data_IF_565964425367
#
_entry.id   IF_565964425367
#
_cell.length_a   1.000
_cell.length_b   1.000
_cell.length_c   1.000
_cell.angle_alpha   90.00
_cell.angle_beta   90.00
_cell.angle_gamma   90.00
#
_symmetry.space_group_name_H-M   'P 1'
#
loop_
_entity.id
_entity.type
_entity.pdbx_description
1 polymer ?
#
# COMPACT_ATOMS: atom_id res chain seq x y z
N UNK A 1 -12.10 -35.68 17.54
CA UNK A 1 -12.19 -34.56 17.38
C UNK A 1 -10.94 -33.46 16.67
N UNK A 2 -11.38 -33.18 15.65
CA UNK A 2 -10.42 -32.54 14.61
C UNK A 2 -9.70 -30.78 15.45
N UNK A 3 -9.29 -30.72 15.96
CA UNK A 3 -8.34 -29.22 16.61
C UNK A 3 -7.73 -28.91 14.91
N UNK A 4 -8.97 -28.01 14.42
CA UNK A 4 -8.89 -26.99 13.50
C UNK A 4 -7.59 -25.90 14.44
N UNK A 5 -6.19 -25.22 13.63
CA UNK A 5 -5.11 -25.18 14.16
C UNK A 5 -6.03 -23.37 14.52
N UNK A 6 -5.66 -23.15 15.86
CA UNK A 6 -6.31 -21.67 16.12
C UNK A 6 -5.95 -20.70 14.64
N UNK A 7 -4.46 -20.67 14.44
CA UNK A 7 -4.25 -19.35 13.34
C UNK A 7 -5.26 -20.02 12.56
N UNK A 8 -5.97 -20.68 12.30
CA UNK A 8 -6.83 -20.75 10.63
C UNK A 8 -7.85 -20.53 11.11
N UNK A 9 -7.98 -20.79 12.09
CA UNK A 9 -9.95 -20.04 12.22
C UNK A 9 -10.13 -17.99 12.94
N UNK A 10 -8.91 -17.69 13.07
CA UNK A 10 -8.60 -16.17 13.09
C UNK A 10 -9.00 -15.39 11.66
N UNK A 11 -7.96 -16.71 10.60
CA UNK A 11 -7.74 -16.18 9.15
C UNK A 11 -9.38 -15.93 8.56
N UNK A 12 -9.71 -17.25 8.88
CA UNK A 12 -10.84 -17.59 8.09
C UNK A 12 -11.78 -16.32 8.38
N UNK A 13 -11.92 -15.79 9.90
CA UNK A 13 -12.94 -14.72 10.19
C UNK A 13 -12.79 -13.56 9.42
N UNK A 14 -11.05 -13.23 8.67
CA UNK A 14 -10.89 -12.19 8.33
C UNK A 14 -11.55 -12.12 6.98
N UNK A 15 -11.26 -13.33 6.38
CA UNK A 15 -11.68 -13.79 5.13
C UNK A 15 -13.01 -13.70 5.05
N UNK A 16 -13.83 -13.90 5.69
CA UNK A 16 -15.13 -14.39 5.92
C UNK A 16 -15.79 -12.94 6.06
N UNK A 17 -15.53 -12.12 7.09
CA UNK A 17 -15.67 -10.24 7.16
C UNK A 17 -14.91 -9.43 5.36
N UNK A 18 -14.38 -9.79 5.29
CA UNK A 18 -14.11 -9.08 3.59
C UNK A 18 -15.11 -9.59 2.39
N UNK A 19 -15.14 -11.05 2.90
CA UNK A 19 -16.25 -11.41 1.42
C UNK A 19 -17.52 -10.78 1.92
N UNK A 20 -18.53 -10.80 3.31
CA UNK A 20 -19.08 -10.08 3.77
C UNK A 20 -19.17 -8.34 3.26
N UNK A 21 -18.52 -7.96 3.36
CA UNK A 21 -17.76 -6.70 2.88
C UNK A 21 -18.37 -6.42 1.44
N UNK A 22 -17.23 -7.58 0.48
CA UNK A 22 -17.64 -7.29 -0.83
C UNK A 22 -19.21 -7.45 -1.53
N UNK A 23 -19.59 -8.35 -0.57
CA UNK A 23 -21.57 -8.69 -1.19
C UNK A 23 -22.34 -8.09 -0.73
N UNK A 24 -22.03 -7.31 0.17
CA UNK A 24 -22.77 -6.24 0.95
C UNK A 24 -22.89 -4.77 0.06
N UNK A 25 -21.69 -4.84 -0.37
CA UNK A 25 -21.41 -3.21 -1.25
C UNK A 25 -21.17 -3.62 -2.49
N UNK A 26 -21.26 -4.69 -3.32
CA UNK A 26 -21.20 -4.74 -4.52
C UNK A 26 -22.73 -4.84 -5.10
N UNK A 27 -23.43 -3.68 -5.37
CA UNK A 27 -24.95 -3.66 -6.55
C UNK A 27 -24.49 -4.21 -7.73
N UNK A 28 -25.46 -5.01 -8.55
CA UNK A 28 -25.65 -5.27 -9.48
C UNK A 28 -25.84 -4.31 -10.22
N UNK A 29 -25.47 -4.08 -11.57
CA UNK A 29 -24.91 -3.27 -12.59
C UNK A 29 -24.42 -1.80 -12.34
N UNK A 30 -23.96 -1.50 -11.10
CA UNK A 30 -23.21 -0.49 -10.76
C UNK A 30 -21.68 -0.76 -11.54
N UNK A 31 -20.77 0.78 -12.04
CA UNK A 31 -19.28 0.52 -12.22
C UNK A 31 -18.80 1.22 -11.33
N UNK A 32 -17.69 0.17 -10.13
CA UNK A 32 -17.23 1.18 -8.99
C UNK A 32 -16.08 2.76 -9.90
N UNK A 33 -16.41 3.90 -9.51
CA UNK A 33 -15.59 5.07 -9.61
C UNK A 33 -15.22 5.40 -8.70
N UNK A 34 -13.67 5.55 -8.68
CA UNK A 34 -12.75 6.10 -7.41
C UNK A 34 -12.95 7.46 -7.40
N UNK A 35 -12.12 8.31 -6.37
CA UNK A 35 -11.53 10.11 -6.68
C UNK A 35 -11.50 10.24 -7.87
N UNK A 36 -9.74 9.76 -8.20
CA UNK A 36 -9.79 9.88 -9.66
C UNK A 36 -10.66 10.01 -10.94
N UNK A 37 -11.86 9.24 -10.68
CA UNK A 37 -12.36 9.15 -12.16
C UNK A 37 -11.72 8.61 -13.16
N UNK A 38 -10.73 7.71 -13.04
CA UNK A 38 -10.24 7.06 -13.80
C UNK A 38 -10.42 5.57 -14.32
N UNK A 39 -10.29 4.79 -14.86
CA UNK A 39 -10.80 3.65 -15.49
C UNK A 39 -10.15 2.66 -15.99
N UNK A 40 -8.61 2.33 -15.53
CA UNK A 40 -7.39 1.57 -15.91
C UNK A 40 -8.26 0.33 -16.86
N UNK A 41 -9.14 -0.58 -16.42
CA UNK A 41 -9.97 -1.35 -16.75
C UNK A 41 -10.79 -1.56 -18.20
N UNK A 42 -10.78 -0.17 -18.44
CA UNK A 42 -11.34 -0.41 -20.01
C UNK A 42 -10.43 0.00 -21.31
N UNK A 43 -9.74 0.97 -20.84
CA UNK A 43 -8.10 0.44 -21.86
C UNK A 43 -6.94 0.62 -21.26
N UNK A 44 -6.52 -0.94 -21.28
CA UNK A 44 -5.09 -1.23 -20.59
C UNK A 44 -4.00 -0.83 -21.35
N UNK A 45 -4.28 -0.67 -22.57
CA UNK A 45 -3.09 -0.41 -23.64
C UNK A 45 -3.25 0.97 -23.34
N UNK A 46 -3.70 1.57 -23.69
CA UNK A 46 -3.50 3.51 -23.78
C UNK A 46 -3.14 3.89 -22.16
N UNK A 47 -3.57 3.46 -20.92
CA UNK A 47 -3.03 3.01 -19.43
C UNK A 47 -1.69 2.84 -19.73
N UNK A 48 -1.44 1.85 -20.10
CA UNK A 48 0.22 1.24 -19.76
C UNK A 48 0.90 2.35 -20.69
N UNK A 49 0.53 3.09 -21.95
CA UNK A 49 1.43 3.65 -22.46
C UNK A 49 2.02 5.09 -21.82
N UNK A 50 0.55 5.67 -21.07
CA UNK A 50 0.44 6.69 -20.08
C UNK A 50 1.21 6.73 -19.03
N UNK A 51 1.09 5.33 -18.36
CA UNK A 51 2.52 5.48 -17.29
C UNK A 51 3.60 5.34 -17.42
N UNK A 52 4.35 4.37 -18.69
CA UNK A 52 5.84 4.22 -19.02
C UNK A 52 6.32 5.63 -19.69
N UNK A 53 5.30 6.53 -20.26
CA UNK A 53 5.16 8.30 -20.67
C UNK A 53 5.22 9.37 -18.81
N UNK A 54 5.04 8.42 -18.00
CA UNK A 54 4.30 8.87 -16.73
C UNK A 54 5.19 9.84 -16.16
N UNK A 55 6.31 10.74 -16.82
CA UNK A 55 6.90 12.02 -16.48
C UNK A 55 6.35 13.16 -16.99
N UNK A 56 5.39 12.88 -17.77
CA UNK A 56 4.88 13.80 -18.95
C UNK A 56 3.67 13.21 -19.44
N UNK A 57 2.45 14.07 -18.67
CA UNK A 57 1.25 13.95 -18.91
C UNK A 57 0.36 14.71 -20.04
N UNK A 58 1.19 14.06 -21.37
CA UNK A 58 0.78 14.75 -23.02
C UNK A 58 -0.84 14.66 -23.15
N UNK A 59 -1.51 13.98 -22.67
CA UNK A 59 -2.64 13.54 -22.78
C UNK A 59 -3.81 14.41 -21.79
N UNK A 60 -2.85 15.53 -21.01
CA UNK A 60 -3.53 16.72 -20.14
C UNK A 60 -3.97 17.96 -20.72
N UNK A 61 -4.68 18.36 -21.56
CA UNK A 61 -4.65 19.57 -22.43
C UNK A 61 -3.11 19.94 -23.45
N UNK A 62 -2.68 20.76 -23.19
CA UNK A 62 -1.55 21.28 -23.61
C UNK A 62 -0.02 20.46 -23.31
N UNK A 63 -0.28 19.23 -22.66
CA UNK A 63 0.39 18.37 -22.00
C UNK A 63 0.77 19.45 -20.37
N UNK A 64 1.29 18.38 -19.38
CA UNK A 64 2.15 19.16 -18.06
C UNK A 64 2.68 17.85 -17.71
N UNK A 65 3.97 18.77 -16.79
CA UNK A 65 4.88 17.48 -15.95
C UNK A 65 4.13 16.86 -14.81
N UNK A 66 4.00 15.80 -14.76
CA UNK A 66 3.25 14.77 -13.93
C UNK A 66 3.43 15.20 -12.47
N UNK A 67 2.39 16.26 -11.83
CA UNK A 67 2.83 15.82 -10.67
C UNK A 67 2.65 15.02 -9.11
N UNK A 68 1.64 14.13 -9.89
CA UNK A 68 1.59 12.90 -9.48
C UNK A 68 2.71 11.87 -10.17
N UNK A 69 3.37 10.56 -9.29
CA UNK A 69 3.88 9.74 -9.84
C UNK A 69 3.11 8.42 -10.37
N UNK A 70 2.93 8.51 -11.99
CA UNK A 70 2.08 7.74 -12.82
C UNK A 70 2.88 6.31 -12.67
N UNK A 71 4.29 6.68 -13.12
CA UNK A 71 4.99 5.45 -13.23
C UNK A 71 4.97 4.45 -11.90
N UNK A 72 4.35 4.92 -10.55
CA UNK A 72 4.35 3.87 -9.99
C UNK A 72 3.33 3.17 -9.33
N UNK A 73 2.14 3.39 -10.61
CA UNK A 73 1.31 2.23 -10.88
C UNK A 73 1.58 1.43 -11.73
N UNK A 74 2.56 1.46 -12.79
CA UNK A 74 2.83 -0.17 -13.41
C UNK A 74 2.79 -1.53 -12.75
N UNK A 75 3.12 -1.52 -11.27
CA UNK A 75 3.23 -2.95 -10.76
C UNK A 75 1.40 -3.36 -10.64
N UNK A 76 0.60 -2.22 -10.90
CA UNK A 76 -0.90 -2.77 -10.71
C UNK A 76 -1.31 -3.53 -12.00
N UNK A 77 -0.61 -3.08 -13.03
CA UNK A 77 -1.43 -3.49 -14.59
C UNK A 77 -1.62 -4.74 -14.76
N UNK A 78 -0.92 -6.04 -14.44
CA UNK A 78 -0.80 -7.28 -14.36
C UNK A 78 -1.98 -7.38 -13.29
N UNK A 79 -1.60 -7.03 -12.46
CA UNK A 79 -3.07 -7.50 -11.10
C UNK A 79 -4.29 -7.16 -12.01
N UNK A 80 -4.45 -5.81 -12.88
CA UNK A 80 -5.78 -5.75 -13.51
C UNK A 80 -6.15 -6.13 -14.75
N UNK A 81 -5.00 -7.05 -15.17
CA UNK A 81 -5.14 -7.75 -16.12
C UNK A 81 -5.80 -9.22 -15.86
N UNK A 82 -5.19 -9.71 -14.75
CA UNK A 82 -5.56 -10.77 -14.15
C UNK A 82 -7.28 -11.04 -14.01
N UNK A 83 -7.62 -10.02 -13.17
CA UNK A 83 -8.94 -9.78 -12.96
C UNK A 83 -9.91 -9.61 -14.24
N UNK A 84 -9.32 -8.47 -15.49
CA UNK A 84 -9.81 -8.38 -16.38
C UNK A 84 -10.47 -9.57 -17.19
N UNK A 85 -9.35 -10.59 -17.26
CA UNK A 85 -9.74 -11.69 -17.64
C UNK A 85 -10.21 -12.78 -16.69
N UNK A 86 -10.56 -12.82 -15.98
CA UNK A 86 -11.53 -13.26 -14.94
C UNK A 86 -13.29 -13.01 -14.28
N UNK A 87 -12.90 -11.86 -15.07
CA UNK A 87 -14.34 -11.08 -14.29
C UNK A 87 -14.69 -10.20 -15.44
N UNK A 88 -16.29 -10.15 -15.50
CA UNK A 88 -16.84 -8.70 -16.67
C UNK A 88 -16.27 -7.26 -15.79
N UNK A 89 -16.31 -6.36 -16.82
CA UNK A 89 -15.34 -5.14 -16.37
C UNK A 89 -15.56 -4.51 -15.12
N UNK A 90 -16.55 -4.29 -15.35
CA UNK A 90 -17.72 -3.51 -14.20
C UNK A 90 -17.67 -3.74 -12.99
N UNK A 91 -17.11 -5.31 -12.59
CA UNK A 91 -16.42 -6.22 -11.43
C UNK A 91 -15.51 -5.71 -10.86
N UNK A 92 -14.22 -5.50 -12.43
CA UNK A 92 -12.64 -5.56 -11.69
C UNK A 92 -12.26 -5.01 -10.96
N UNK A 93 -12.73 -3.36 -10.77
CA UNK A 93 -12.31 -2.19 -9.49
C UNK A 93 -12.86 -2.52 -8.49
N UNK A 94 -13.73 -2.96 -7.93
CA UNK A 94 -14.60 -3.89 -7.14
C UNK A 94 -13.43 -4.88 -6.21
N UNK A 95 -13.67 -6.29 -7.19
CA UNK A 95 -12.76 -6.98 -6.97
C UNK A 95 -11.72 -6.64 -6.36
N UNK A 96 -10.83 -5.52 -7.37
CA UNK A 96 -9.20 -5.51 -6.81
C UNK A 96 -9.51 -4.62 -5.16
N UNK A 97 -10.02 -3.56 -5.13
CA UNK A 97 -10.29 -3.12 -3.81
C UNK A 97 -10.59 -4.00 -2.70
N UNK A 98 -11.96 -4.99 -2.94
CA UNK A 98 -12.09 -6.04 -1.79
C UNK A 98 -11.27 -6.92 -1.56
N UNK A 99 -10.36 -7.39 -2.78
CA UNK A 99 -9.27 -8.03 -2.11
C UNK A 99 -8.18 -7.27 -1.50
N UNK A 100 -7.64 -6.02 -1.68
CA UNK A 100 -6.86 -5.33 -1.00
C UNK A 100 -7.61 -5.36 0.49
N UNK A 101 -8.87 -5.42 0.76
CA UNK A 101 -9.44 -5.06 1.99
C UNK A 101 -9.08 -6.40 2.53
N UNK A 102 -9.14 -7.75 1.97
CA UNK A 102 -9.15 -8.87 2.63
C UNK A 102 -7.31 -9.27 2.48
N UNK A 103 -6.46 -8.79 2.40
CA UNK A 103 -4.96 -8.75 2.13
C UNK A 103 -4.35 -8.07 3.08
N UNK A 104 -5.23 -6.75 3.41
CA UNK A 104 -5.02 -5.78 4.59
C UNK A 104 -5.23 -6.46 5.89
N UNK A 105 -6.58 -6.76 6.08
CA UNK A 105 -6.85 -7.84 7.01
C UNK A 105 -5.76 -8.93 7.28
N UNK A 106 -5.54 -9.76 6.77
CA UNK A 106 -4.58 -11.02 6.57
C UNK A 106 -3.57 -10.86 6.77
N UNK A 107 -2.86 -9.61 6.35
CA UNK A 107 -1.57 -9.16 6.79
C UNK A 107 -1.62 -8.58 7.90
N UNK A 108 -2.30 -7.66 8.37
CA UNK A 108 -2.14 -7.49 9.23
C UNK A 108 -2.55 -8.75 10.87
N UNK A 109 -3.20 -9.74 10.49
CA UNK A 109 -3.24 -10.65 11.12
C UNK A 109 -1.70 -11.16 11.65
N UNK A 110 -0.97 -11.88 10.69
CA UNK A 110 -0.10 -11.92 10.71
C UNK A 110 1.22 -11.57 11.15
N UNK A 111 0.94 -10.03 10.68
CA UNK A 111 1.93 -9.10 11.40
C UNK A 111 1.92 -8.97 12.88
N UNK A 112 0.43 -9.01 13.22
CA UNK A 112 0.15 -9.13 15.09
C UNK A 112 0.91 -10.28 15.12
N UNK A 113 0.76 -11.30 14.98
CA UNK A 113 0.93 -12.78 15.24
C UNK A 113 2.37 -12.77 15.38
N UNK A 114 3.07 -12.43 14.52
CA UNK A 114 4.43 -12.39 14.62
C UNK A 114 5.00 -11.30 15.94
N UNK A 115 3.98 -10.08 15.78
CA UNK A 115 4.35 -9.29 16.84
C UNK A 115 4.33 -9.76 18.05
N UNK A 116 2.81 -10.33 18.49
CA UNK A 116 2.97 -10.79 19.87
C UNK A 116 3.86 -11.85 20.57
N UNK A 117 4.27 -12.97 19.64
CA UNK A 117 4.76 -14.12 19.61
C UNK A 117 6.01 -13.47 20.10
N UNK A 118 7.00 -12.56 19.28
CA UNK A 118 7.86 -12.04 19.87
C UNK A 118 8.09 -11.34 21.22
N UNK A 119 6.77 -10.02 21.72
CA UNK A 119 6.95 -9.75 23.21
C UNK A 119 5.99 -10.72 23.65
N UNK A 120 5.40 -11.63 23.68
CA UNK A 120 5.61 -12.10 24.87
C UNK A 120 6.03 -13.64 24.76
N UNK A 121 7.02 -13.61 24.03
CA UNK A 121 8.03 -14.83 23.65
C UNK A 121 7.63 -16.61 24.35
N UNK A 122 5.78 -16.80 23.61
CA UNK A 122 5.39 -17.52 23.16
C UNK A 122 5.85 -18.00 21.82
N UNK A 123 5.38 -19.51 21.96
CA UNK A 123 5.73 -20.25 20.61
C UNK A 123 4.21 -19.99 19.83
N UNK A 124 3.38 -19.99 20.82
CA UNK A 124 1.75 -20.35 20.49
C UNK A 124 1.21 -19.04 21.04
N UNK A 125 0.46 -18.28 19.92
CA UNK A 125 -0.53 -16.93 20.80
C UNK A 125 -1.45 -17.00 20.39
N UNK A 126 -2.40 -16.82 21.55
CA UNK A 126 -3.87 -16.85 21.40
C UNK A 126 -4.53 -16.40 20.18
N UNK A 127 -5.05 -16.67 19.19
CA UNK A 127 -5.34 -16.44 18.06
C UNK A 127 -6.35 -14.77 18.12
N UNK A 128 -7.56 -15.07 19.26
CA UNK A 128 -7.83 -13.97 19.54
C UNK A 128 -7.12 -12.58 19.40
N UNK A 129 -5.51 -12.36 20.14
CA UNK A 129 -5.48 -11.41 20.15
C UNK A 129 -4.70 -10.42 18.37
N UNK A 130 -3.79 -11.27 17.43
CA UNK A 130 -3.87 -10.51 16.46
C UNK A 130 -5.55 -10.51 15.35
N UNK A 131 -6.58 -11.75 15.72
CA UNK A 131 -7.70 -11.46 15.50
C UNK A 131 -8.61 -10.25 15.33
N UNK A 132 -8.94 -9.57 16.90
CA UNK A 132 -8.85 -8.29 17.08
C UNK A 132 -8.33 -7.25 16.91
N UNK A 133 -6.95 -7.49 16.64
CA UNK A 133 -6.22 -6.36 15.91
C UNK A 133 -6.40 -6.38 14.46
N UNK A 134 -6.45 -7.09 13.96
CA UNK A 134 -6.45 -6.93 12.48
C UNK A 134 -8.11 -6.48 11.86
N UNK A 135 -9.41 -6.66 12.67
CA UNK A 135 -10.30 -6.35 12.62
C UNK A 135 -10.91 -5.33 13.10
N UNK A 136 -9.88 -4.94 14.11
CA UNK A 136 -9.87 -2.90 14.44
C UNK A 136 -9.62 -1.85 13.31
N UNK A 137 -8.14 -2.87 12.57
CA UNK A 137 -7.31 -2.05 11.88
C UNK A 137 -8.19 -1.94 10.85
N UNK A 138 -9.24 -2.75 10.21
CA UNK A 138 -9.81 -2.44 9.16
C UNK A 138 -11.16 -1.90 9.63
N UNK A 139 -12.33 -1.55 11.09
CA UNK A 139 -13.01 -1.33 11.46
C UNK A 139 -13.29 -0.26 11.68
N UNK A 140 -11.79 0.38 11.87
CA UNK A 140 -12.09 2.00 12.57
C UNK A 140 -12.27 3.18 11.76
N UNK A 141 -12.61 3.85 12.10
CA UNK A 141 -13.76 5.43 11.37
C UNK A 141 -12.76 5.55 10.16
N UNK A 142 -11.62 5.63 10.51
CA UNK A 142 -10.53 6.13 10.12
C UNK A 142 -9.71 5.39 8.44
N UNK A 143 -10.16 3.99 8.68
CA UNK A 143 -9.96 3.13 7.41
C UNK A 143 -10.85 2.89 7.17
N UNK A 144 -12.18 2.79 7.24
CA UNK A 144 -13.30 2.56 6.35
C UNK A 144 -13.57 4.42 5.87
N UNK A 145 -13.23 5.27 6.48
CA UNK A 145 -12.94 6.67 5.19
C UNK A 145 -12.28 6.54 4.17
N UNK A 146 -11.46 5.97 4.28
CA UNK A 146 -10.45 5.76 2.77
C UNK A 146 -10.90 4.83 1.88
N UNK A 147 -12.06 3.94 2.58
CA UNK A 147 -12.62 2.87 1.25
C UNK A 147 -14.10 3.66 1.18
N UNK A 148 -13.91 5.00 1.29
CA UNK A 148 -15.11 5.91 1.09
C UNK A 148 -14.67 6.41 -0.34
N UNK A 149 -14.18 6.95 -0.14
CA UNK A 149 -13.20 8.38 -1.45
C UNK A 149 -12.54 7.73 -1.58
N UNK A 150 -12.51 6.48 -2.35
CA UNK A 150 -11.91 5.42 -2.91
C UNK A 150 -10.45 5.87 -3.76
N UNK A 151 -9.25 5.65 -3.43
CA UNK A 151 -8.33 5.69 -4.05
C UNK A 151 -7.36 4.35 -4.13
N UNK A 152 -6.70 4.26 -5.22
CA UNK A 152 -6.00 3.07 -5.05
C UNK A 152 -5.24 2.50 -4.44
N UNK A 153 -4.10 3.95 -4.21
CA UNK A 153 -3.33 3.92 -3.73
C UNK A 153 -3.42 3.99 -2.25
N UNK A 154 -4.21 4.45 -1.68
CA UNK A 154 -4.81 4.28 -0.16
C UNK A 154 -5.24 2.02 -0.10
N UNK A 155 -5.85 1.74 -0.61
CA UNK A 155 -6.01 0.74 -0.54
C UNK A 155 -4.82 -0.51 -0.65
N UNK A 156 -3.71 -0.23 -1.20
CA UNK A 156 -2.47 -0.61 -1.37
C UNK A 156 -1.65 -0.11 -0.18
N UNK A 157 -1.34 1.35 0.35
CA UNK A 157 -0.97 1.16 1.35
C UNK A 157 -2.05 0.32 2.62
N UNK A 158 -2.93 0.42 2.61
CA UNK A 158 -3.97 -0.64 3.79
C UNK A 158 -3.15 -1.80 3.55
N UNK A 159 -3.10 -2.15 2.74
CA UNK A 159 -3.16 -3.73 2.22
C UNK A 159 -1.52 -4.18 2.38
N UNK A 160 -0.60 -3.40 2.07
CA UNK A 160 0.66 -4.27 1.91
C UNK A 160 1.98 -3.96 2.92
N UNK A 161 1.36 -2.34 3.79
CA UNK A 161 1.69 -2.02 5.02
C UNK A 161 2.20 -2.64 5.88
N UNK A 162 1.40 -3.81 6.59
CA UNK A 162 1.40 -4.84 7.81
C UNK A 162 2.92 -5.89 6.82
N UNK A 163 2.34 -6.37 5.66
CA UNK A 163 3.33 -7.18 4.96
C UNK A 163 4.68 -6.53 4.62
N UNK A 164 5.01 -5.29 4.60
CA UNK A 164 6.10 -4.80 4.57
C UNK A 164 6.88 -4.96 5.72
N UNK A 165 5.92 -4.13 7.09
CA UNK A 165 6.52 -4.23 8.11
C UNK A 165 6.71 -5.69 8.77
N UNK A 166 5.89 -6.87 8.57
CA UNK A 166 6.61 -8.38 9.17
C UNK A 166 7.76 -8.49 8.12
N UNK A 167 7.78 -8.09 7.14
CA UNK A 167 9.12 -8.86 6.19
C UNK A 167 10.28 -8.12 6.98
N UNK A 168 10.22 -6.43 6.96
CA UNK A 168 11.72 -6.42 7.94
C UNK A 168 11.58 -7.03 9.21
N UNK A 169 10.53 -6.93 10.01
CA UNK A 169 11.12 -7.62 11.25
C UNK A 169 11.72 -9.12 11.14
N UNK A 170 11.16 -9.92 9.67
CA UNK A 170 11.95 -10.94 9.85
C UNK A 170 12.78 -11.33 9.56
N UNK A 171 13.27 -10.12 8.65
CA UNK A 171 14.98 -10.06 7.94
C UNK A 171 15.64 -9.52 8.68
N UNK A 172 15.38 -8.41 9.61
CA UNK A 172 16.06 -7.62 10.83
C UNK A 172 16.41 -9.31 11.89
N UNK A 173 15.39 -9.73 12.55
CA UNK A 173 15.45 -10.72 13.19
C UNK A 173 16.09 -12.01 12.66
N UNK A 174 16.55 -12.54 11.46
CA UNK A 174 16.77 -13.93 10.51
C UNK A 174 17.22 -13.36 9.12
N UNK A 175 18.67 -12.49 8.92
CA UNK A 175 19.09 -11.82 7.94
C UNK A 175 19.61 -13.14 6.70
N UNK A 176 18.40 -14.21 6.36
CA UNK A 176 18.65 -14.87 5.37
C UNK A 176 18.42 -14.52 3.75
N UNK A 177 18.80 -14.91 2.80
CA UNK A 177 18.58 -14.51 1.46
C UNK A 177 16.62 -15.03 0.90
N UNK A 178 15.84 -15.91 2.00
CA UNK A 178 14.29 -15.81 1.93
C UNK A 178 13.95 -14.98 2.07
N UNK A 179 14.77 -14.41 3.64
CA UNK A 179 13.73 -13.28 4.23
C UNK A 179 14.29 -11.65 3.19
N UNK A 180 14.84 -11.50 2.79
CA UNK A 180 15.64 -10.80 1.84
C UNK A 180 14.87 -10.39 0.50
N UNK A 181 14.44 -11.37 -0.33
CA UNK A 181 13.75 -11.63 -1.06
C UNK A 181 12.46 -11.66 -0.73
N UNK A 182 11.91 -12.00 0.53
CA UNK A 182 10.52 -11.44 1.04
C UNK A 182 10.38 -9.79 1.34
N UNK A 183 11.39 -9.31 1.88
CA UNK A 183 11.24 -7.78 2.10
C UNK A 183 11.13 -7.03 0.27
N UNK A 184 11.93 -7.18 -0.56
CA UNK A 184 11.88 -6.95 -1.93
C UNK A 184 10.13 -7.29 -2.81
N UNK A 185 9.71 -8.71 -2.52
CA UNK A 185 8.54 -8.66 -2.96
C UNK A 185 7.38 -7.47 -2.04
N UNK A 186 7.84 -8.02 -0.91
CA UNK A 186 6.66 -7.09 -0.28
C UNK A 186 6.89 -5.47 -0.51
N UNK A 187 8.10 -5.00 -0.86
CA UNK A 187 8.24 -3.62 -1.20
C UNK A 187 7.67 -3.39 -2.69
N UNK A 188 7.78 -4.37 -3.76
CA UNK A 188 6.99 -4.08 -5.15
C UNK A 188 5.80 -4.40 -5.37
N UNK A 189 5.03 -4.89 -4.10
CA UNK A 189 3.86 -5.11 -3.96
C UNK A 189 3.09 -3.57 -3.21
N UNK A 190 4.26 -2.91 -2.33
CA UNK A 190 4.59 -1.29 -2.09
C UNK A 190 4.26 -0.60 -2.98
N UNK A 191 4.92 -0.57 -4.54
CA UNK A 191 4.87 0.20 -5.56
C UNK A 191 4.03 1.58 -5.65
N UNK A 192 2.85 0.71 -5.47
CA UNK A 192 1.87 1.82 -5.88
C UNK A 192 1.56 2.57 -4.92
N UNK A 193 1.53 2.54 -3.76
CA UNK A 193 1.56 3.83 -2.94
C UNK A 193 2.36 5.29 -3.40
N UNK A 194 3.52 5.05 -4.37
CA UNK A 194 4.62 6.30 -4.83
C UNK A 194 3.34 6.80 -5.88
N UNK A 195 1.89 6.58 -6.36
CA UNK A 195 1.26 7.56 -6.90
C UNK A 195 1.09 8.69 -6.31
N UNK A 196 0.76 8.88 -4.97
CA UNK A 196 1.23 10.12 -4.48
C UNK A 196 2.27 10.32 -3.44
N UNK A 197 3.36 10.65 -4.11
CA UNK A 197 4.54 11.08 -3.40
C UNK A 197 5.11 11.16 -2.23
N UNK A 198 3.69 11.99 -1.47
CA UNK A 198 4.15 12.31 -0.03
C UNK A 198 3.88 11.18 0.94
N UNK A 199 2.18 10.81 0.34
CA UNK A 199 2.25 9.73 1.40
C UNK A 199 3.24 8.48 1.37
N UNK A 200 3.99 7.77 -0.01
CA UNK A 200 5.19 7.10 -0.06
C UNK A 200 6.17 7.24 0.94
N UNK A 201 6.62 8.68 0.85
CA UNK A 201 7.82 9.69 1.66
C UNK A 201 7.27 9.50 3.24
N UNK A 202 6.61 9.32 3.74
CA UNK A 202 6.31 9.62 5.09
C UNK A 202 6.47 7.65 5.33
N UNK A 203 5.22 6.93 4.59
CA UNK A 203 5.42 5.64 4.98
C UNK A 203 7.00 5.43 5.17
N UNK A 204 7.92 5.72 3.82
CA UNK A 204 9.37 5.40 4.04
C UNK A 204 10.16 5.64 5.12
N UNK A 205 9.76 6.86 5.27
CA UNK A 205 10.34 7.37 7.68
C UNK A 205 9.81 6.79 7.98
N UNK A 206 8.92 6.37 8.13
CA UNK A 206 7.91 5.52 8.82
C UNK A 206 8.85 3.84 8.73
N UNK A 207 9.22 3.44 7.76
CA UNK A 207 9.82 1.96 8.11
C UNK A 207 11.13 2.04 8.38
N UNK A 208 11.78 3.10 7.89
CA UNK A 208 13.63 3.54 8.33
C UNK A 208 13.36 3.85 10.26
N UNK A 209 12.58 4.45 10.59
CA UNK A 209 12.05 4.75 11.71
C UNK A 209 11.88 3.32 13.08
N UNK A 210 10.56 2.90 12.14
CA UNK A 210 10.49 1.41 12.89
C UNK A 210 11.59 0.75 12.71
N UNK A 211 12.54 0.84 11.52
CA UNK A 211 13.68 -0.72 11.25
C UNK A 211 14.42 -0.14 12.64
N UNK A 212 15.05 1.02 12.52
CA UNK A 212 15.91 1.55 13.61
C UNK A 212 15.77 1.19 14.75
N UNK A 213 14.29 1.37 15.61
CA UNK A 213 13.59 0.66 16.93
C UNK A 213 13.09 -0.37 16.88
N UNK A 214 13.33 -1.39 16.20
CA UNK A 214 12.87 -2.89 15.98
C UNK A 214 14.60 -3.55 16.57
N UNK A 215 15.46 -3.18 15.05
CA UNK A 215 17.19 -3.58 15.01
C UNK A 215 17.42 -3.43 16.71
N UNK A 216 17.40 -1.72 17.38
CA UNK A 216 17.87 -1.46 18.72
C UNK A 216 17.30 -2.15 19.63
N UNK A 217 15.70 -2.71 19.80
CA UNK A 217 14.87 -3.32 20.87
C UNK A 217 15.95 -5.14 21.16
N UNK A 218 16.18 -5.84 19.21
CA UNK A 218 16.30 -6.77 19.24
C UNK A 218 18.48 -7.29 19.67
N UNK A 219 19.00 -5.77 19.37
CA UNK A 219 20.20 -5.93 19.30
C UNK A 219 21.05 -5.07 21.25
N UNK A 220 19.82 -4.09 21.59
CA UNK A 220 20.71 -3.30 22.22
C UNK A 220 21.73 -2.36 21.93
N UNK A 221 21.81 -2.23 20.71
CA UNK A 221 22.96 -1.65 19.93
C UNK A 221 21.96 -0.30 19.03
N UNK A 222 22.76 0.65 19.31
CA UNK A 222 22.20 2.06 18.56
C UNK A 222 22.95 2.00 16.89
N UNK A 223 24.15 1.21 16.80
CA UNK A 223 24.94 0.96 15.90
C UNK A 223 24.38 0.39 14.91
N UNK A 224 24.03 -1.09 15.63
CA UNK A 224 22.73 -2.50 14.91
C UNK A 224 22.27 -1.21 14.25
N UNK A 225 21.14 -0.86 15.01
CA UNK A 225 19.70 -0.46 14.48
C UNK A 225 19.89 1.30 13.45
N UNK A 226 21.24 2.23 13.59
CA UNK A 226 21.54 2.54 12.18
C UNK A 226 21.68 1.91 10.98
N UNK A 227 22.46 1.09 11.01
CA UNK A 227 23.00 0.23 9.92
C UNK A 227 22.09 -0.17 9.63
N UNK A 228 20.59 -1.42 9.99
CA UNK A 228 19.57 -1.83 9.39
C UNK A 228 18.79 -0.47 8.99
N UNK A 229 19.04 0.53 9.44
CA UNK A 229 17.65 1.58 9.11
C UNK A 229 18.46 2.12 7.54
N UNK A 230 19.65 1.97 7.27
CA UNK A 230 20.01 2.56 6.21
C UNK A 230 20.13 1.55 5.23
N UNK A 231 19.89 0.21 5.95
CA UNK A 231 20.08 -0.61 4.96
C UNK A 231 18.90 -1.10 4.06
N UNK A 232 17.95 -1.08 5.12
CA UNK A 232 16.35 -0.60 4.27
C UNK A 232 15.65 0.62 3.23
N UNK A 233 16.69 1.86 4.09
CA UNK A 233 16.55 2.52 3.56
C UNK A 233 17.21 2.27 1.69
N UNK A 234 18.37 1.97 2.03
CA UNK A 234 18.92 1.77 0.21
C UNK A 234 18.12 0.33 -0.24
N UNK A 235 17.25 -0.10 0.31
CA UNK A 235 16.37 -1.12 -0.55
C UNK A 235 15.31 -0.47 -0.94
N UNK A 236 14.36 0.30 -0.32
CA UNK A 236 13.67 1.26 -0.56
C UNK A 236 13.88 2.22 -1.93
N UNK A 237 15.09 2.60 -1.36
CA UNK A 237 15.62 3.98 -2.60
C UNK A 237 15.43 2.89 -3.93
N UNK A 238 16.65 1.71 -4.50
CA UNK A 238 16.97 1.27 -5.31
C UNK A 238 15.57 0.50 -5.96
N UNK A 239 14.02 0.19 -4.92
CA UNK A 239 13.17 -0.54 -5.67
C UNK A 239 12.28 0.28 -6.33
N UNK A 240 12.01 1.93 -5.82
CA UNK A 240 11.42 3.06 -5.94
C UNK A 240 12.14 3.92 -6.90
N UNK A 241 13.58 3.73 -7.20
CA UNK A 241 14.40 5.05 -8.15
C UNK A 241 13.42 5.48 -9.13
N UNK A 242 12.87 4.30 -9.87
CA UNK A 242 13.06 4.56 -11.15
C UNK A 242 11.12 5.50 -11.04
N UNK A 243 10.19 5.62 -10.04
CA UNK A 243 9.26 7.11 -10.20
C UNK A 243 10.10 7.93 -9.28
N UNK A 244 10.32 7.58 -8.10
CA UNK A 244 11.54 9.08 -7.43
C UNK A 244 12.10 9.74 -7.88
N UNK A 245 13.04 9.29 -9.14
CA UNK A 245 13.92 10.25 -9.68
C UNK A 245 12.88 11.33 -10.56
N UNK A 246 12.32 11.13 -11.38
CA UNK A 246 10.94 11.97 -12.20
C UNK A 246 10.57 12.45 -11.10
N UNK A 247 10.34 12.16 -9.83
CA UNK A 247 9.39 13.22 -9.34
C UNK A 247 10.01 13.72 -8.13
N UNK A 248 11.31 13.83 -7.96
CA UNK A 248 12.51 14.59 -7.47
C UNK A 248 12.96 15.92 -8.29
N UNK A 249 12.88 15.40 -9.11
CA UNK A 249 12.86 16.23 -11.06
C UNK A 249 11.56 17.12 -10.82
N UNK A 250 10.40 16.90 -10.87
CA UNK A 250 9.57 17.45 -10.68
C UNK A 250 8.85 18.57 -9.81
N UNK A 251 9.34 18.14 -8.65
CA UNK A 251 9.40 18.66 -7.43
C UNK A 251 10.19 19.86 -7.28
N UNK A 252 11.96 19.77 -8.24
CA UNK A 252 12.55 20.78 -7.92
C UNK A 252 12.50 21.94 -8.89
N UNK A 253 11.84 21.61 -10.18
CA UNK A 253 12.25 21.95 -11.43
C UNK A 253 10.65 22.79 -11.94
N UNK A 254 9.89 22.23 -11.63
CA UNK A 254 7.97 22.28 -12.06
C UNK A 254 6.58 22.58 -11.41
N UNK A 255 7.52 22.44 -9.83
CA UNK A 255 6.54 22.25 -8.38
C UNK A 255 5.83 24.09 -8.48
N UNK A 256 6.60 24.93 -8.48
CA UNK A 256 5.68 26.28 -8.91
C UNK A 256 4.43 26.37 -9.88
N UNK A 257 4.33 25.65 -10.81
CA UNK A 257 3.40 26.07 -11.71
C UNK A 257 2.26 25.34 -11.01
N UNK A 258 2.14 24.43 -10.19
CA UNK A 258 0.71 24.34 -9.65
C UNK A 258 0.31 25.13 -8.46
N UNK A 259 1.27 26.19 -7.37
CA UNK A 259 1.31 27.06 -6.79
C UNK A 259 0.65 28.10 -7.38
N UNK A 260 1.23 28.13 -8.18
CA UNK A 260 0.64 29.76 -9.02
C UNK A 260 -0.93 29.24 -10.15
N UNK A 261 -0.28 28.08 -10.08
CA UNK A 261 -2.14 27.87 -11.27
C UNK A 261 -3.27 28.45 -10.10
N UNK A 262 -4.20 29.08 -11.32
CA UNK A 262 -5.28 30.09 -10.29
C UNK A 262 -6.46 29.35 -9.84
N UNK A 263 -6.14 28.45 -10.08
CA UNK A 263 -7.76 27.06 -9.70
C UNK A 263 -7.11 26.75 -7.89
N UNK A 264 -5.71 26.80 -7.48
CA UNK A 264 -4.89 26.46 -6.36
C UNK A 264 -5.13 28.05 -5.72
N UNK A 265 -5.08 29.06 -6.20
CA UNK A 265 -4.52 30.29 -5.34
C UNK A 265 -6.09 30.71 -5.22
N UNK A 266 -7.13 30.45 -5.42
CA UNK A 266 -8.61 30.42 -5.26
C UNK A 266 -9.24 29.79 -4.15
N UNK A 267 -8.51 28.36 -3.98
CA UNK A 267 -9.12 27.80 -2.88
C UNK A 267 -7.97 27.98 -1.45
N UNK A 268 -7.00 28.38 -2.06
CA UNK A 268 -5.73 28.97 -0.90
C UNK A 268 -6.47 29.98 -0.23
N UNK A 269 -7.46 31.43 -1.00
CA UNK A 269 -8.07 32.40 0.09
C UNK A 269 -9.06 32.19 0.72
N UNK A 270 -9.93 31.09 0.28
CA UNK A 270 -10.99 30.21 0.98
C UNK A 270 -10.67 29.77 2.19
N UNK A 271 -9.77 29.30 2.72
CA UNK A 271 -8.85 28.57 4.35
C UNK A 271 -8.41 29.55 5.32
N UNK A 272 -8.26 30.97 4.74
CA UNK A 272 -7.77 31.92 5.40
C UNK A 272 -8.63 33.04 6.21
N UNK A 273 -9.96 32.66 5.71
CA UNK A 273 -10.60 33.81 6.76
C UNK A 273 -11.40 33.03 7.93
#
# INVERSE_FOLDING_TARGET
MYRIRPHIMGLGLCILLGLILFFCNTPSGTTYTGWDNTHPEYNLYNLTIRYLNGAWAAYQGTGAPAAQSQLAELPRIPFILLLYILLPVTYVRYAYFFLLVILGMCFMYFFLHHFFQKILCEKEVNPIFPTVGALFYTLNIVSIQQFFINFEMYAVLFAFYPLVLLSIDTYISKPTRRNFLFVLFSQFLFIPVGFVPTVAYIGFAYMCIYTFFSAHALSSSFIVGIKKMIQIALIIVVIHVYWIIPNIHYALHASSAVEKSRSNQLFVQEITY
#
